data_IF_398564393150
#
_entry.id   IF_398564393150
#
_cell.length_a   1.000
_cell.length_b   1.000
_cell.length_c   1.000
_cell.angle_alpha   90.00
_cell.angle_beta   90.00
_cell.angle_gamma   90.00
#
_symmetry.space_group_name_H-M   'P 1'
#
loop_
_entity.id
_entity.type
_entity.pdbx_description
1 polymer ?
#
# COMPACT_ATOMS: atom_id res chain seq x y z
N UNK A 1 8.53 -16.83 -19.94
CA UNK A 1 8.18 -17.58 -18.64
C UNK A 1 8.87 -17.06 -17.57
N UNK A 2 8.42 -15.77 -17.32
CA UNK A 2 9.14 -15.04 -15.75
C UNK A 2 8.69 -15.95 -14.76
N UNK A 3 9.71 -16.33 -14.05
CA UNK A 3 9.46 -17.42 -12.56
C UNK A 3 8.32 -16.14 -12.11
N UNK A 4 7.23 -16.59 -11.57
CA UNK A 4 7.00 -16.04 -10.50
C UNK A 4 7.41 -16.01 -8.77
N UNK A 5 8.17 -16.72 -8.72
CA UNK A 5 9.13 -17.53 -7.51
C UNK A 5 9.46 -16.25 -7.18
N UNK A 6 10.48 -15.00 -7.85
CA UNK A 6 10.83 -14.17 -7.12
C UNK A 6 10.39 -12.48 -7.41
N UNK A 7 8.77 -12.53 -7.88
CA UNK A 7 8.33 -10.95 -7.93
C UNK A 7 8.56 -10.63 -6.56
N UNK A 8 8.24 -9.18 -6.37
CA UNK A 8 8.17 -8.22 -5.20
C UNK A 8 6.73 -8.08 -5.55
N UNK A 9 6.04 -7.97 -4.46
CA UNK A 9 4.38 -7.47 -4.52
C UNK A 9 4.56 -6.71 -2.96
N UNK A 10 4.23 -5.27 -3.81
CA UNK A 10 4.13 -4.37 -2.91
C UNK A 10 2.56 -4.67 -1.93
N UNK A 11 2.84 -4.33 -0.66
CA UNK A 11 1.66 -4.83 0.28
C UNK A 11 1.88 -3.09 0.85
N UNK A 12 0.65 -2.61 0.82
CA UNK A 12 0.20 -1.48 1.33
C UNK A 12 -0.84 -1.65 2.60
N UNK A 13 -0.23 -0.90 3.69
CA UNK A 13 -1.21 -1.31 4.95
C UNK A 13 -1.67 0.16 4.98
N UNK A 14 -3.01 0.28 4.89
CA UNK A 14 -3.66 1.50 4.60
C UNK A 14 -4.79 1.59 5.85
N UNK A 15 -4.39 1.01 7.39
CA UNK A 15 -5.26 0.94 8.63
C UNK A 15 -4.83 2.13 9.50
N UNK A 16 -5.51 2.30 10.36
CA UNK A 16 -5.91 2.85 11.32
C UNK A 16 -6.51 4.17 11.50
N UNK A 17 -6.90 4.68 12.01
CA UNK A 17 -7.80 5.68 12.32
C UNK A 17 -7.56 7.10 12.10
N UNK A 18 -6.26 7.71 12.40
CA UNK A 18 -4.88 8.39 11.94
C UNK A 18 -5.38 9.98 12.40
N UNK A 19 -6.62 9.84 13.28
CA UNK A 19 -7.18 11.05 14.51
C UNK A 19 -6.29 12.11 14.79
N UNK A 20 -4.82 11.60 14.51
CA UNK A 20 -4.03 12.59 15.67
C UNK A 20 -3.87 13.88 14.91
N UNK A 21 -3.95 14.01 13.85
CA UNK A 21 -3.75 15.42 13.02
C UNK A 21 -5.16 16.18 12.84
N UNK A 22 -5.92 15.53 14.01
CA UNK A 22 -7.54 16.63 13.73
C UNK A 22 -6.98 18.06 13.93
N UNK A 23 -7.61 19.05 13.46
CA UNK A 23 -8.79 18.72 12.17
C UNK A 23 -8.81 18.54 10.92
N UNK A 24 -7.24 17.96 10.55
CA UNK A 24 -7.06 17.33 9.25
C UNK A 24 -7.46 16.21 8.95
N UNK A 25 -7.27 15.26 9.71
CA UNK A 25 -7.45 13.78 9.69
C UNK A 25 -8.38 13.65 10.55
N UNK A 26 -9.34 12.47 10.08
CA UNK A 26 -10.82 12.33 11.06
C UNK A 26 -10.97 10.90 10.81
N UNK A 27 -11.72 10.04 11.55
CA UNK A 27 -12.60 8.78 11.71
C UNK A 27 -12.73 8.68 10.12
N UNK A 28 -13.25 9.03 9.46
CA UNK A 28 -13.70 8.92 8.25
C UNK A 28 -12.89 9.48 7.14
N UNK A 29 -12.10 10.09 7.42
CA UNK A 29 -11.14 10.62 6.43
C UNK A 29 -9.35 10.52 7.13
N UNK A 30 -8.48 9.60 7.33
CA UNK A 30 -7.50 9.34 8.33
C UNK A 30 -6.26 9.70 7.63
N UNK A 31 -5.49 10.14 8.05
CA UNK A 31 -3.97 10.88 7.40
C UNK A 31 -3.69 10.48 6.09
N UNK A 32 -3.83 8.80 6.05
CA UNK A 32 -3.12 7.92 5.01
C UNK A 32 -3.81 8.35 3.63
N UNK A 33 -4.99 9.53 3.73
CA UNK A 33 -5.88 9.99 2.40
C UNK A 33 -5.45 10.91 2.42
N UNK A 34 -4.58 11.74 2.61
CA UNK A 34 -4.67 13.64 2.86
C UNK A 34 -3.26 13.69 2.13
N UNK A 35 -2.95 14.31 1.48
CA UNK A 35 -2.00 15.13 1.06
C UNK A 35 -1.31 16.12 1.37
N UNK A 36 -0.18 15.87 2.44
CA UNK A 36 0.78 16.26 3.36
C UNK A 36 1.85 16.88 3.26
N UNK A 37 2.57 16.01 2.41
CA UNK A 37 4.10 16.51 1.51
C UNK A 37 4.10 16.87 0.20
N UNK A 38 2.70 17.02 -0.65
CA UNK A 38 2.79 17.47 -1.90
C UNK A 38 1.53 17.28 -2.52
N UNK A 39 1.28 16.95 -3.86
CA UNK A 39 0.07 16.85 -4.55
C UNK A 39 -0.42 15.64 -4.69
N UNK A 40 -0.13 15.07 -4.08
CA UNK A 40 -0.52 13.40 -4.04
C UNK A 40 -0.70 13.26 -2.57
N UNK A 41 -1.60 12.29 -1.98
CA UNK A 41 -2.39 11.84 -1.07
C UNK A 41 -0.73 10.46 -0.36
N UNK A 42 -0.63 10.73 1.45
CA UNK A 42 -0.06 9.55 1.65
C UNK A 42 0.04 8.29 1.01
N UNK A 43 -1.34 7.85 0.50
CA UNK A 43 -1.44 6.44 0.03
C UNK A 43 -1.26 6.24 -1.75
N UNK A 44 -1.57 7.26 -2.02
CA UNK A 44 -0.89 7.59 -3.92
C UNK A 44 0.56 7.43 -3.54
N UNK A 45 1.36 7.94 -2.64
CA UNK A 45 3.01 8.37 -2.83
C UNK A 45 3.61 7.21 -2.49
N UNK A 46 2.99 6.09 -1.37
CA UNK A 46 3.14 4.77 -0.96
C UNK A 46 3.29 4.40 -2.39
N UNK A 47 1.81 4.07 -2.78
CA UNK A 47 1.63 2.82 -3.63
C UNK A 47 2.15 3.00 -4.73
N UNK A 48 3.16 4.09 -5.43
CA UNK A 48 3.96 4.81 -6.51
C UNK A 48 5.51 4.22 -6.25
N UNK A 49 5.90 3.94 -5.05
CA UNK A 49 6.79 4.53 -4.17
C UNK A 49 7.86 3.54 -4.90
N UNK A 50 7.51 1.93 -5.59
CA UNK A 50 8.15 1.12 -6.05
C UNK A 50 8.48 1.64 -7.65
N UNK A 51 7.98 2.45 -8.38
CA UNK A 51 7.79 2.67 -9.30
C UNK A 51 9.88 3.37 -10.07
N UNK A 52 10.11 2.76 -10.72
CA UNK A 52 11.83 3.13 -11.15
C UNK A 52 12.40 2.26 -10.18
N UNK A 53 11.86 0.76 -9.51
CA UNK A 53 12.89 0.09 -9.82
C UNK A 53 13.37 -1.00 -11.01
N UNK A 54 14.56 -1.23 -10.83
CA UNK A 54 14.77 -1.65 -12.48
C UNK A 54 15.67 -3.25 -12.15
N UNK A 55 16.41 -3.10 -10.88
CA UNK A 55 16.90 -5.02 -10.43
C UNK A 55 15.95 -6.24 -10.25
N UNK A 56 14.52 -5.57 -9.88
CA UNK A 56 13.73 -6.25 -9.37
C UNK A 56 12.86 -6.39 -9.89
N UNK A 57 11.92 -7.44 -10.71
CA UNK A 57 10.46 -7.14 -11.33
C UNK A 57 9.40 -7.38 -9.39
N UNK A 58 8.88 -6.65 -10.23
CA UNK A 58 7.79 -5.77 -9.01
C UNK A 58 6.87 -5.92 -9.89
N UNK A 59 5.43 -6.14 -8.77
CA UNK A 59 4.03 -6.91 -9.03
C UNK A 59 3.79 -5.31 -9.95
N UNK A 60 2.48 -6.13 -11.16
CA UNK A 60 2.37 -4.34 -11.73
C UNK A 60 1.08 -3.62 -11.37
N UNK A 61 0.87 -4.46 -9.67
CA UNK A 61 -0.31 -3.55 -8.97
C UNK A 61 0.11 -3.88 -7.31
N UNK A 62 -0.36 -3.02 -6.65
CA UNK A 62 -0.29 -3.18 -5.47
C UNK A 62 -1.29 -4.15 -4.79
N UNK A 63 -1.00 -4.86 -3.22
CA UNK A 63 -2.20 -5.57 -2.82
C UNK A 63 -2.17 -4.26 -1.67
N UNK A 64 -3.56 -3.77 -1.72
CA UNK A 64 -4.00 -3.23 0.03
C UNK A 64 -4.61 -3.52 0.44
N UNK A 65 -4.46 -3.35 2.25
CA UNK A 65 -4.99 -3.90 3.52
C UNK A 65 -5.62 -2.61 3.66
N UNK A 66 -7.19 -2.46 4.20
CA UNK A 66 -7.71 -1.48 4.60
C UNK A 66 -8.99 -1.32 5.41
N UNK A 67 -9.48 -0.81 6.11
CA UNK A 67 -11.00 -1.08 7.12
C UNK A 67 -11.61 -0.78 5.83
N UNK A 68 -12.46 -1.68 5.56
CA UNK A 68 -14.02 -1.95 4.66
C UNK A 68 -14.76 -0.61 4.33
N UNK A 69 -14.79 0.85 5.95
CA UNK A 69 -15.43 1.84 5.74
C UNK A 69 -14.55 2.99 4.62
N UNK A 70 -13.13 2.48 4.26
CA UNK A 70 -12.41 3.29 3.63
C UNK A 70 -12.08 2.70 1.93
N UNK A 71 -12.92 1.79 1.73
CA UNK A 71 -12.65 0.66 0.57
C UNK A 71 -12.85 1.80 -0.89
N UNK A 72 -13.59 2.78 -0.32
CA UNK A 72 -14.50 3.57 -1.74
C UNK A 72 -13.35 4.88 -2.03
N UNK A 73 -13.00 5.54 -0.56
CA UNK A 73 -12.07 6.20 -1.01
C UNK A 73 -10.49 6.19 -1.39
N UNK A 74 -10.03 4.53 -1.04
CA UNK A 74 -8.68 3.71 -1.47
C UNK A 74 -8.65 3.61 -3.17
N UNK A 75 -10.29 2.71 -2.98
CA UNK A 75 -9.99 2.56 -4.58
C UNK A 75 -10.28 3.82 -5.35
N UNK A 76 -10.49 4.83 -5.04
CA UNK A 76 -10.77 6.68 -5.49
C UNK A 76 -9.32 6.67 -5.60
N UNK A 77 -8.58 7.29 -5.05
CA UNK A 77 -7.21 7.65 -4.59
C UNK A 77 -6.63 7.07 -5.35
N UNK A 78 -6.25 5.70 -6.02
CA UNK A 78 -5.57 4.46 -6.25
C UNK A 78 -5.67 5.02 -8.09
N UNK A 79 -7.37 4.97 -8.00
CA UNK A 79 -7.44 5.24 -9.73
C UNK A 79 -7.10 6.73 -9.64
N UNK A 80 -7.38 7.68 -9.39
CA UNK A 80 -6.54 9.02 -9.12
C UNK A 80 -4.90 9.06 -9.66
N UNK A 81 -4.24 8.17 -9.43
CA UNK A 81 -3.03 8.08 -9.29
C UNK A 81 -2.46 7.15 -10.51
N UNK A 82 -3.77 6.94 -11.55
CA UNK A 82 -3.32 6.10 -12.28
C UNK A 82 -3.12 4.22 -12.11
N UNK A 83 -3.78 3.99 -11.36
CA UNK A 83 -3.26 2.53 -11.03
C UNK A 83 -4.09 1.62 -10.65
N UNK A 84 -4.15 0.64 -11.34
CA UNK A 84 -5.32 0.06 -12.07
C UNK A 84 -5.12 -1.53 -12.25
N UNK A 85 -5.94 -2.21 -11.42
CA UNK A 85 -5.98 -3.59 -11.07
C UNK A 85 -5.10 -3.79 -9.67
N UNK A 86 -5.13 -2.80 -8.53
CA UNK A 86 -4.76 -2.88 -7.49
C UNK A 86 -5.93 -3.76 -6.52
N UNK A 87 -5.78 -4.61 -5.95
CA UNK A 87 -6.54 -5.54 -5.10
C UNK A 87 -6.67 -5.06 -3.38
N UNK A 88 -7.86 -5.24 -3.15
CA UNK A 88 -8.29 -4.31 -1.91
C UNK A 88 -8.81 -5.91 -0.96
N UNK A 89 -8.00 -5.83 -0.02
CA UNK A 89 -8.18 -6.79 1.02
C UNK A 89 -8.85 -5.64 2.01
N UNK A 90 -9.79 -6.15 2.64
CA UNK A 90 -11.05 -5.38 3.66
C UNK A 90 -11.06 -6.38 5.08
N UNK A 91 -10.61 -5.29 5.91
CA UNK A 91 -10.26 -5.39 7.13
C UNK A 91 -12.10 -4.75 7.78
N UNK A 92 -12.93 -6.11 8.23
CA UNK A 92 -13.76 -5.76 9.48
C UNK A 92 -13.39 -4.62 10.43
N UNK A 93 -12.64 -4.91 11.13
CA UNK A 93 -11.91 -3.99 12.01
C UNK A 93 -10.29 -3.99 12.23
N UNK A 94 -9.72 -2.68 12.55
CA UNK A 94 -8.43 -2.61 12.56
C UNK A 94 -7.98 -3.91 13.98
N UNK A 95 -6.92 -4.74 13.65
CA UNK A 95 -6.30 -5.51 14.26
C UNK A 95 -5.15 -5.31 14.33
N UNK A 96 -4.38 -4.06 14.20
CA UNK A 96 -2.99 -4.27 14.16
C UNK A 96 -2.13 -4.42 12.65
N UNK A 97 -0.91 -4.64 12.77
CA UNK A 97 -0.16 -4.82 11.40
C UNK A 97 -0.13 -6.22 11.07
N UNK A 98 0.10 -7.25 12.40
CA UNK A 98 -0.15 -9.11 12.29
C UNK A 98 -0.80 -9.49 11.32
N UNK A 99 -2.70 -9.31 11.52
CA UNK A 99 -3.29 -9.78 11.41
C UNK A 99 -3.47 -9.04 10.01
N UNK A 100 -3.24 -7.99 9.59
CA UNK A 100 -3.54 -7.56 8.33
C UNK A 100 -2.38 -7.99 7.46
N UNK A 101 -1.03 -8.31 7.63
CA UNK A 101 -0.14 -8.92 6.68
C UNK A 101 -0.69 -10.48 6.98
N UNK A 102 -1.57 -11.26 7.82
CA UNK A 102 -1.74 -12.48 7.51
C UNK A 102 -2.57 -12.23 6.15
N UNK A 103 -3.49 -11.37 6.42
CA UNK A 103 -4.87 -11.68 4.96
C UNK A 103 -3.87 -11.44 3.67
N UNK A 104 -2.73 -10.29 3.69
CA UNK A 104 -2.05 -9.91 2.98
C UNK A 104 -1.40 -11.65 1.97
N UNK A 105 -0.79 -12.08 2.86
CA UNK A 105 0.10 -13.42 2.75
C UNK A 105 -0.91 -14.29 2.19
N UNK A 106 -2.01 -14.62 2.76
CA UNK A 106 -2.93 -15.68 2.42
C UNK A 106 -3.92 -15.17 0.90
N UNK A 107 -3.95 -14.42 0.29
CA UNK A 107 -4.38 -13.88 -0.97
C UNK A 107 -3.14 -13.78 -1.52
N UNK A 108 -1.82 -13.38 -1.33
CA UNK A 108 -1.15 -13.62 -2.44
C UNK A 108 -0.92 -15.09 -2.71
N UNK A 109 -0.55 -15.91 -1.33
CA UNK A 109 -0.19 -17.09 -1.84
C UNK A 109 -1.14 -18.00 -2.84
N UNK A 110 -2.77 -17.36 -2.12
CA UNK A 110 -3.81 -18.03 -3.48
C UNK A 110 -3.80 -17.50 -5.47
N UNK A 111 -3.21 -16.24 -5.47
CA UNK A 111 -3.52 -15.80 -6.82
C UNK A 111 -2.28 -15.70 -7.29
N UNK A 112 -1.19 -15.17 -6.58
CA UNK A 112 0.01 -15.27 -7.12
C UNK A 112 1.15 -16.04 -6.95
N UNK A 113 0.89 -17.58 -6.62
CA UNK A 113 1.81 -18.38 -5.58
C UNK A 113 2.87 -17.88 -4.18
N UNK A 114 4.09 -17.86 -4.61
CA UNK A 114 4.80 -17.45 -3.68
C UNK A 114 5.61 -16.26 -3.79
N UNK A 115 5.14 -14.93 -3.74
CA UNK A 115 5.77 -13.89 -3.58
C UNK A 115 6.33 -13.30 -3.04
N UNK A 116 7.82 -12.51 -2.80
CA UNK A 116 8.43 -11.68 -1.85
C UNK A 116 7.07 -10.60 -1.47
N UNK A 117 6.78 -10.16 0.00
CA UNK A 117 6.00 -9.36 -0.04
C UNK A 117 6.62 -7.99 0.75
N UNK A 118 6.79 -6.63 -0.10
CA UNK A 118 7.35 -5.80 0.27
C UNK A 118 6.20 -4.52 1.39
N UNK A 119 5.98 -5.43 2.54
CA UNK A 119 4.79 -4.38 3.24
C UNK A 119 5.00 -2.93 3.85
N UNK A 120 4.60 -2.03 3.67
CA UNK A 120 4.40 -0.63 3.24
C UNK A 120 3.49 0.47 3.93
N UNK A 121 3.86 0.66 5.11
CA UNK A 121 2.57 1.61 6.01
C UNK A 121 2.32 2.85 4.88
N UNK A 122 1.37 3.22 4.93
CA UNK A 122 0.43 4.20 4.31
C UNK A 122 0.84 6.06 4.69
N UNK A 123 0.99 5.31 6.04
CA UNK A 123 1.27 6.96 6.97
C UNK A 123 2.79 7.41 6.94
N UNK A 124 3.80 6.41 5.90
CA UNK A 124 4.88 7.23 6.33
C UNK A 124 5.53 8.10 4.83
N UNK A 125 6.36 9.01 5.40
CA UNK A 125 6.93 9.67 4.25
C UNK A 125 8.64 8.93 3.90
N UNK A 126 8.84 9.03 2.53
CA UNK A 126 10.21 8.74 2.49
C UNK A 126 10.67 9.76 2.02
N UNK A 127 11.93 10.60 2.37
CA UNK A 127 12.40 11.49 1.84
C UNK A 127 13.71 11.44 0.64
N UNK A 128 14.24 10.32 1.03
CA UNK A 128 15.26 10.21 0.03
C UNK A 128 14.61 8.52 -0.91
N UNK A 129 13.94 8.78 -2.23
CA UNK A 129 13.63 7.45 -2.66
C UNK A 129 14.69 6.41 -3.27
N UNK A 130 15.87 6.96 -3.85
CA UNK A 130 17.21 6.36 -4.02
C UNK A 130 17.64 5.47 -3.10
N UNK A 131 17.87 5.70 -2.18
CA UNK A 131 18.46 5.17 -0.63
C UNK A 131 17.33 3.90 -0.72
N UNK A 132 15.81 4.63 -0.56
CA UNK A 132 15.18 3.63 -0.13
C UNK A 132 14.91 2.54 -1.28
N UNK A 133 15.15 2.89 -2.69
CA UNK A 133 15.29 1.68 -3.36
C UNK A 133 16.55 0.84 -3.45
N UNK A 134 17.78 1.37 -3.22
CA UNK A 134 18.87 1.01 -3.21
C UNK A 134 18.88 0.07 -2.00
N UNK A 135 17.83 0.04 -0.81
CA UNK A 135 17.90 -0.83 0.21
C UNK A 135 16.73 -1.95 0.10
N UNK A 136 16.16 -1.74 -1.16
CA UNK A 136 15.80 -3.38 -1.75
C UNK A 136 16.17 -4.11 -3.12
N UNK A 137 17.02 -3.36 -3.65
CA UNK A 137 17.76 -4.34 -4.69
C UNK A 137 19.06 -5.14 -4.04
#
# INVERSE_FOLDING_TARGET
MTDSKNSLLPVVLCGGSGTRLWPLSRETYPKQFLALTGARTMLQDTALRLNGLSQIAVAQAPLLVCNAEHRFLAASQLQEAGIRGARIVLEPAGRNTAPALTLAALQAESEDGDPVLLAMPADHVITDLNAFHAAIE
#
